data_IF_171197399262
#
_entry.id   IF_171197399262
#
_cell.length_a   1.000
_cell.length_b   1.000
_cell.length_c   1.000
_cell.angle_alpha   90.00
_cell.angle_beta   90.00
_cell.angle_gamma   90.00
#
_symmetry.space_group_name_H-M   'P 1'
#
loop_
_entity.id
_entity.type
_entity.pdbx_description
1 polymer ?
#
# COMPACT_ATOMS: atom_id res chain seq x y z
N UNK A 1 0.41 2.37 -8.32
CA UNK A 1 0.17 2.34 -6.79
C UNK A 1 1.46 2.83 -6.15
N UNK A 2 1.01 3.10 -5.26
CA UNK A 2 2.56 4.49 -4.60
C UNK A 2 4.40 4.36 -3.45
N UNK A 3 4.33 2.71 -4.41
CA UNK A 3 5.81 2.33 -3.50
C UNK A 3 6.39 2.66 -4.81
N UNK A 4 7.86 2.24 -4.17
CA UNK A 4 9.07 2.18 -5.03
C UNK A 4 9.54 0.31 -4.80
N UNK A 5 9.09 -0.32 -4.12
CA UNK A 5 9.27 -1.61 -4.24
C UNK A 5 8.22 -2.60 -4.42
N UNK A 6 8.26 -3.86 -4.41
CA UNK A 6 7.22 -5.00 -4.66
C UNK A 6 7.88 -6.22 -3.29
N UNK A 7 7.21 -7.08 -3.25
CA UNK A 7 7.58 -8.25 -2.88
C UNK A 7 7.40 -9.62 -4.20
N UNK A 8 8.20 -10.42 -3.67
CA UNK A 8 8.27 -11.16 -4.19
C UNK A 8 8.94 -12.65 -3.52
N UNK A 9 9.09 -13.52 -4.09
CA UNK A 9 10.29 -15.22 -3.59
C UNK A 9 11.15 -14.63 -4.13
N UNK A 10 12.17 -15.25 -3.06
CA UNK A 10 13.94 -15.38 -3.44
C UNK A 10 14.31 -15.94 -4.63
N UNK A 11 13.71 -16.81 -4.96
CA UNK A 11 13.72 -17.96 -6.03
C UNK A 11 13.58 -16.84 -7.24
N UNK A 12 12.90 -16.08 -7.25
CA UNK A 12 12.21 -15.15 -8.91
C UNK A 12 13.69 -15.42 -9.62
N UNK A 13 13.09 -15.89 -10.79
CA UNK A 13 14.23 -15.66 -11.73
C UNK A 13 14.68 -14.62 -12.67
N UNK A 14 13.80 -13.52 -12.73
CA UNK A 14 14.56 -12.03 -12.90
C UNK A 14 15.31 -11.22 -11.60
N UNK A 15 15.86 -11.84 -10.31
CA UNK A 15 16.51 -11.85 -9.86
C UNK A 15 17.70 -12.50 -9.56
N UNK A 16 18.32 -13.42 -10.51
CA UNK A 16 19.31 -14.08 -10.77
C UNK A 16 20.49 -13.10 -11.47
N UNK A 17 21.21 -13.59 -11.19
CA UNK A 17 22.84 -11.95 -11.33
C UNK A 17 22.98 -11.91 -12.59
N UNK A 18 22.91 -12.94 -13.55
CA UNK A 18 22.79 -12.64 -14.71
C UNK A 18 21.77 -11.68 -15.52
N UNK A 19 20.55 -11.53 -14.70
CA UNK A 19 19.46 -10.81 -15.46
C UNK A 19 19.53 -9.39 -14.68
N UNK A 20 19.65 -9.34 -12.83
CA UNK A 20 19.52 -8.42 -11.73
C UNK A 20 20.60 -7.94 -11.77
N UNK A 21 22.08 -8.04 -11.79
CA UNK A 21 23.34 -7.35 -12.11
C UNK A 21 23.81 -7.09 -13.59
N UNK A 22 24.05 -7.88 -14.38
CA UNK A 22 24.57 -7.76 -15.54
C UNK A 22 23.81 -7.11 -16.63
N UNK A 23 22.15 -6.98 -16.42
CA UNK A 23 21.31 -6.60 -17.51
C UNK A 23 20.90 -5.51 -16.71
N UNK A 24 20.24 -5.39 -15.46
CA UNK A 24 20.00 -3.87 -15.27
C UNK A 24 20.69 -3.31 -14.46
N UNK A 25 22.37 -3.38 -13.99
CA UNK A 25 22.82 -3.04 -13.28
C UNK A 25 22.24 -2.84 -11.88
N UNK A 26 21.41 -3.37 -11.13
CA UNK A 26 21.73 -3.49 -9.77
C UNK A 26 22.05 -4.10 -8.58
N UNK A 27 22.79 -3.61 -7.60
CA UNK A 27 23.07 -4.29 -6.89
C UNK A 27 22.03 -4.85 -5.77
N UNK A 28 22.68 -5.80 -5.23
CA UNK A 28 21.80 -6.66 -3.87
C UNK A 28 21.38 -6.03 -2.73
N UNK A 29 22.80 -5.34 -2.51
CA UNK A 29 22.74 -4.75 -1.48
C UNK A 29 22.00 -3.35 -0.94
N UNK A 30 21.86 -2.61 -2.28
CA UNK A 30 20.69 -1.76 -2.45
C UNK A 30 19.39 -1.84 -2.67
N UNK A 31 18.88 -2.64 -3.20
CA UNK A 31 17.66 -3.37 -4.14
C UNK A 31 16.97 -4.62 -3.03
N UNK A 32 17.98 -5.71 -2.59
CA UNK A 32 16.89 -6.75 -2.89
C UNK A 32 17.45 -5.75 -0.85
N UNK A 33 15.80 -6.24 0.02
CA UNK A 33 15.57 -6.33 1.34
C UNK A 33 15.17 -7.56 1.68
N UNK A 34 15.20 -7.95 2.61
CA UNK A 34 14.74 -8.90 3.67
C UNK A 34 13.90 -8.78 4.92
N UNK A 35 12.67 -8.67 4.64
CA UNK A 35 11.75 -7.72 6.29
C UNK A 35 12.20 -8.66 7.09
N UNK A 36 12.45 -9.97 7.26
CA UNK A 36 12.47 -10.70 8.67
C UNK A 36 13.94 -10.85 9.39
N UNK A 37 14.97 -10.19 8.95
CA UNK A 37 16.55 -9.65 9.24
C UNK A 37 16.59 -8.31 9.52
N UNK A 38 15.64 -7.36 8.66
CA UNK A 38 15.82 -5.96 8.88
C UNK A 38 16.73 -5.75 7.71
N UNK A 39 17.25 -5.84 6.56
CA UNK A 39 18.67 -5.75 5.94
C UNK A 39 18.32 -6.36 4.45
N UNK A 40 19.06 -4.93 3.77
CA UNK A 40 19.46 -5.23 3.36
C UNK A 40 20.60 -7.04 2.62
N UNK A 41 20.09 -7.34 1.65
CA UNK A 41 21.28 -8.65 1.38
C UNK A 41 21.88 -8.44 0.21
N UNK A 42 23.62 -8.72 1.03
CA UNK A 42 24.61 -8.93 -0.10
C UNK A 42 24.58 -10.53 -1.43
N UNK A 43 25.16 -10.24 -2.28
CA UNK A 43 24.71 -11.16 -3.43
C UNK A 43 25.12 -12.65 -2.33
N UNK A 44 26.01 -12.59 -1.69
CA UNK A 44 26.48 -14.17 -1.07
C UNK A 44 25.21 -14.30 -0.33
N UNK A 45 24.64 -13.37 0.79
CA UNK A 45 23.63 -13.99 1.35
C UNK A 45 22.18 -14.42 0.89
N UNK A 46 21.98 -13.37 -0.25
CA UNK A 46 21.17 -14.10 -1.82
C UNK A 46 20.99 -15.27 -2.32
N UNK A 47 22.48 -15.59 -2.47
CA UNK A 47 22.66 -17.11 -3.42
C UNK A 47 22.01 -17.98 -2.19
N UNK A 48 22.99 -17.81 -0.97
CA UNK A 48 22.53 -18.42 0.35
C UNK A 48 20.91 -18.90 0.85
N UNK A 49 19.96 -17.72 0.70
CA UNK A 49 18.89 -17.69 0.75
C UNK A 49 18.14 -18.49 -0.39
N UNK A 50 18.68 -18.37 -1.51
CA UNK A 50 17.94 -19.13 -2.94
C UNK A 50 18.42 -20.64 -2.73
N UNK A 51 19.09 -20.78 -2.43
CA UNK A 51 19.54 -22.46 -2.28
C UNK A 51 18.90 -22.97 -1.29
N UNK A 52 18.70 -22.43 0.47
CA UNK A 52 18.38 -23.00 1.69
C UNK A 52 16.60 -22.49 1.33
N UNK A 53 16.47 -21.67 1.53
CA UNK A 53 15.21 -21.14 1.46
C UNK A 53 14.66 -20.76 0.48
N UNK A 54 14.24 -21.00 -0.62
CA UNK A 54 13.29 -20.74 -2.24
C UNK A 54 12.21 -19.81 -2.26
N UNK A 55 11.15 -20.18 -1.33
CA UNK A 55 10.30 -19.74 -0.65
C UNK A 55 10.39 -18.68 -0.05
N UNK A 56 11.13 -18.19 0.57
CA UNK A 56 11.44 -16.95 1.60
C UNK A 56 10.80 -15.38 0.80
N UNK A 57 9.90 -14.97 1.17
CA UNK A 57 9.28 -13.84 0.80
C UNK A 57 10.54 -12.49 1.17
N UNK A 58 10.98 -11.85 0.04
CA UNK A 58 11.69 -10.74 -0.15
C UNK A 58 11.03 -9.43 -0.72
N UNK A 59 11.59 -8.32 -0.07
CA UNK A 59 11.52 -6.84 -1.31
C UNK A 59 12.05 -6.56 -1.99
N UNK A 60 11.97 -5.99 -3.09
CA UNK A 60 12.72 -5.61 -4.19
C UNK A 60 12.30 -4.58 -4.43
N UNK A 61 13.42 -3.76 -4.23
CA UNK A 61 13.24 -1.94 -4.06
C UNK A 61 13.50 -1.53 -5.92
N UNK A 62 12.85 -0.62 -6.52
CA UNK A 62 13.34 -0.84 -8.01
C UNK A 62 13.70 1.29 -8.14
N UNK A 63 14.77 1.26 -8.03
CA UNK A 63 15.39 2.47 -7.73
C UNK A 63 14.30 3.92 -8.76
N UNK A 64 14.16 3.34 -10.40
CA UNK A 64 13.54 4.16 -11.26
C UNK A 64 12.58 4.43 -10.77
N UNK A 65 11.54 3.89 -10.47
CA UNK A 65 10.35 4.17 -10.01
C UNK A 65 10.52 5.47 -8.93
N UNK A 66 11.52 6.06 -8.14
CA UNK A 66 11.46 7.24 -7.25
C UNK A 66 11.31 7.98 -7.94
N UNK A 67 11.75 8.22 -9.63
CA UNK A 67 12.00 9.51 -10.56
C UNK A 67 11.02 9.44 -11.07
N UNK A 68 10.20 8.55 -11.21
CA UNK A 68 8.32 8.61 -11.83
C UNK A 68 7.53 8.66 -11.14
N UNK A 69 7.49 8.67 -9.61
CA UNK A 69 6.34 9.22 -8.80
C UNK A 69 6.14 10.59 -9.26
N UNK A 70 6.87 11.54 -9.02
CA UNK A 70 6.01 12.84 -8.60
C UNK A 70 5.57 13.03 -10.06
N UNK A 71 5.59 12.37 -11.33
CA UNK A 71 4.85 12.65 -12.21
C UNK A 71 3.44 11.67 -12.35
N UNK A 72 3.57 10.77 -12.07
CA UNK A 72 2.44 9.80 -11.51
C UNK A 72 1.32 10.96 -10.68
N UNK A 73 1.65 11.10 -9.62
CA UNK A 73 1.16 12.13 -8.30
C UNK A 73 0.37 13.20 -9.45
N UNK A 74 0.90 13.87 -10.20
CA UNK A 74 0.33 14.95 -10.95
C UNK A 74 -0.34 14.90 -12.24
N UNK A 75 -0.25 13.41 -12.68
CA UNK A 75 -1.23 12.75 -13.85
C UNK A 75 -2.67 13.12 -13.36
N UNK A 76 -3.49 13.74 -14.47
CA UNK A 76 -4.82 13.70 -14.22
C UNK A 76 -5.47 12.07 -14.74
N UNK A 77 -6.41 12.21 -14.29
CA UNK A 77 -7.30 11.02 -14.27
C UNK A 77 -6.29 9.44 -14.06
N UNK A 78 -5.10 9.95 -13.56
CA UNK A 78 -4.64 8.98 -12.86
C UNK A 78 -5.20 8.38 -11.39
N UNK A 79 -5.80 7.38 -11.51
CA UNK A 79 -6.16 6.51 -10.25
C UNK A 79 -5.61 5.94 -9.27
N UNK A 80 -5.35 5.82 -8.05
CA UNK A 80 -4.48 5.09 -7.21
C UNK A 80 -5.04 4.06 -6.78
N UNK A 81 -4.84 2.84 -7.10
CA UNK A 81 -4.76 1.38 -6.36
C UNK A 81 -3.82 0.93 -5.41
N UNK A 82 -4.03 0.27 -4.49
CA UNK A 82 -3.73 -0.74 -3.10
C UNK A 82 -2.39 -1.41 -3.49
N UNK A 83 -2.86 -2.55 -4.54
CA UNK A 83 -2.50 -3.74 -4.98
C UNK A 83 -2.44 -4.41 -3.60
N UNK A 84 -3.81 -4.46 -3.07
CA UNK A 84 -4.09 -5.29 -1.20
C UNK A 84 -3.53 -6.65 -1.63
N UNK A 85 -3.00 -7.03 -0.52
CA UNK A 85 -2.84 -8.74 -0.32
C UNK A 85 -4.05 -8.86 0.82
N UNK A 86 -4.68 -10.41 0.88
CA UNK A 86 -5.38 -10.45 1.82
C UNK A 86 -4.15 -10.44 3.34
N UNK A 87 -4.67 -10.68 4.49
CA UNK A 87 -4.16 -10.14 5.78
C UNK A 87 -3.94 -11.63 6.19
N UNK A 88 -2.63 -12.03 6.22
CA UNK A 88 -2.20 -13.29 6.30
C UNK A 88 -1.09 -13.16 6.80
N UNK A 89 -0.47 -14.46 8.04
CA UNK A 89 0.71 -14.10 9.22
C UNK A 89 1.71 -14.72 8.59
N UNK A 90 2.75 -14.95 9.09
CA UNK A 90 3.93 -15.22 8.28
C UNK A 90 4.19 -16.53 8.31
N UNK A 91 3.05 -17.66 8.31
CA UNK A 91 2.88 -18.64 7.65
C UNK A 91 1.78 -18.88 6.65
N UNK A 92 1.15 -17.77 6.18
CA UNK A 92 0.50 -17.69 5.43
C UNK A 92 -0.70 -18.19 5.75
N UNK A 93 -1.01 -18.33 6.82
CA UNK A 93 -2.49 -18.23 7.64
C UNK A 93 -3.38 -16.89 7.62
N UNK A 94 -4.73 -17.05 7.19
CA UNK A 94 -5.73 -15.49 7.30
C UNK A 94 -5.71 -15.25 8.63
N UNK A 95 -5.73 -13.91 8.90
CA UNK A 95 -5.67 -13.67 10.30
C UNK A 95 -7.32 -13.43 10.41
N UNK A 96 -7.44 -13.30 11.72
CA UNK A 96 -8.68 -12.94 12.16
C UNK A 96 -9.04 -11.27 11.97
N UNK A 97 -10.14 -11.04 12.04
CA UNK A 97 -10.83 -9.67 11.90
C UNK A 97 -9.67 -8.54 13.33
N UNK A 98 -9.90 -9.49 14.26
CA UNK A 98 -9.62 -8.39 15.40
C UNK A 98 -7.78 -8.44 15.97
N UNK A 99 -7.23 -9.23 15.02
CA UNK A 99 -5.69 -9.64 14.77
C UNK A 99 -4.89 -8.11 14.89
N UNK A 100 -4.02 -8.23 15.75
CA UNK A 100 -2.66 -7.17 15.94
C UNK A 100 -2.42 -7.07 15.08
N UNK A 101 -2.31 -5.73 14.77
CA UNK A 101 -1.22 -5.47 13.22
C UNK A 101 0.00 -6.05 13.30
N UNK A 102 0.76 -6.04 14.32
CA UNK A 102 2.59 -6.64 13.90
C UNK A 102 2.28 -8.03 13.52
N UNK A 103 1.17 -8.92 13.72
CA UNK A 103 0.83 -10.18 13.03
C UNK A 103 0.87 -10.58 11.66
N UNK A 104 0.77 -9.18 11.08
CA UNK A 104 0.84 -9.46 9.61
C UNK A 104 1.87 -8.95 9.08
N UNK A 105 2.09 -10.17 7.69
CA UNK A 105 3.20 -10.37 7.53
C UNK A 105 3.09 -10.62 5.51
N UNK A 106 2.93 -9.30 5.31
CA UNK A 106 2.78 -8.52 4.08
C UNK A 106 3.48 -7.52 3.40
N UNK A 107 2.95 -6.83 2.58
CA UNK A 107 3.37 -5.40 1.92
C UNK A 107 2.54 -4.21 2.63
N UNK A 108 3.53 -3.10 2.92
CA UNK A 108 3.01 -1.86 3.78
C UNK A 108 1.63 -1.22 3.30
N UNK A 109 1.90 -1.70 1.42
CA UNK A 109 0.80 -1.08 0.79
C UNK A 109 -0.88 -1.77 0.96
N UNK A 110 -1.15 -2.72 1.71
CA UNK A 110 -2.03 -2.98 2.22
C UNK A 110 -2.97 -2.19 3.33
N UNK A 111 -2.00 -1.56 3.72
CA UNK A 111 -3.06 -0.41 5.25
C UNK A 111 -2.47 0.52 4.80
N UNK A 112 -1.74 0.95 3.74
CA UNK A 112 -0.87 2.45 3.87
C UNK A 112 -0.84 3.13 2.90
N UNK A 113 -1.36 2.40 1.73
CA UNK A 113 -1.16 3.23 -0.10
C UNK A 113 -1.93 4.32 0.02
N UNK A 114 -3.24 4.19 0.57
CA UNK A 114 -3.72 6.21 0.23
C UNK A 114 -2.73 7.08 1.36
N UNK A 115 -2.71 6.84 2.23
CA UNK A 115 -1.61 8.06 3.48
C UNK A 115 -0.62 8.08 2.56
N UNK A 116 0.34 6.61 1.68
CA UNK A 116 1.66 7.08 1.53
C UNK A 116 0.89 8.36 0.61
N UNK A 117 0.24 8.20 -0.48
CA UNK A 117 -0.20 9.31 -1.94
C UNK A 117 -0.33 10.35 -1.44
N UNK A 118 -1.24 10.61 -0.12
CA UNK A 118 -1.58 11.57 0.51
C UNK A 118 -0.21 12.58 1.16
N UNK A 119 0.44 11.59 1.82
CA UNK A 119 1.65 11.97 2.11
C UNK A 119 3.15 12.38 0.90
N UNK A 120 2.77 12.00 0.02
CA UNK A 120 4.20 11.72 -1.06
C UNK A 120 3.25 12.97 -2.18
N UNK A 121 1.92 13.48 -2.06
CA UNK A 121 1.47 14.62 -3.08
C UNK A 121 1.75 15.46 -2.10
N UNK A 122 1.77 15.75 -0.82
CA UNK A 122 2.01 16.74 -0.17
C UNK A 122 3.20 17.22 -0.35
N UNK A 123 4.28 16.19 -0.19
CA UNK A 123 5.71 16.47 -0.15
C UNK A 123 6.10 17.20 -1.58
N UNK A 124 5.53 16.67 -2.68
CA UNK A 124 5.66 16.85 -4.18
C UNK A 124 4.46 18.18 -4.69
N UNK A 125 3.95 19.11 -3.45
CA UNK A 125 2.80 20.02 -3.89
C UNK A 125 1.94 19.96 -4.83
N UNK A 126 1.40 18.92 -5.05
CA UNK A 126 -0.01 18.07 -5.52
C UNK A 126 -1.13 18.65 -5.05
N UNK A 127 -1.84 19.59 -5.58
CA UNK A 127 -2.74 19.84 -4.34
C UNK A 127 -3.70 18.61 -3.95
N UNK A 128 -4.23 19.28 -2.79
CA UNK A 128 -5.30 18.02 -1.85
C UNK A 128 -6.27 18.06 -2.86
N UNK A 129 -6.81 18.05 -3.51
CA UNK A 129 -8.73 18.23 -4.02
C UNK A 129 -7.97 17.86 -5.34
N UNK A 130 -7.09 17.44 -5.65
CA UNK A 130 -6.17 16.68 -7.51
C UNK A 130 -6.24 15.17 -6.57
N UNK A 131 -5.27 15.15 -5.51
CA UNK A 131 -4.96 13.71 -4.72
C UNK A 131 -6.12 13.39 -4.21
N UNK A 132 -7.16 13.85 -3.62
CA UNK A 132 -8.47 13.69 -3.29
C UNK A 132 -9.04 12.74 -3.86
N UNK A 133 -9.49 13.74 -5.32
CA UNK A 133 -9.65 12.92 -7.23
C UNK A 133 -9.38 11.48 -7.45
N UNK A 134 -7.80 11.52 -7.25
CA UNK A 134 -7.31 10.02 -7.82
C UNK A 134 -7.61 8.93 -6.52
N UNK A 135 -7.89 9.72 -5.29
CA UNK A 135 -8.13 8.62 -4.10
C UNK A 135 -9.32 8.08 -4.12
N UNK A 136 -10.16 9.03 -4.61
CA UNK A 136 -11.84 8.62 -4.42
C UNK A 136 -12.69 8.74 -5.95
N UNK A 137 -12.96 9.89 -6.10
CA UNK A 137 -13.79 10.31 -7.36
C UNK A 137 -13.05 9.99 -8.60
N UNK A 138 -12.70 9.66 -8.97
CA UNK A 138 -11.94 9.11 -10.33
C UNK A 138 -12.05 7.56 -10.56
N UNK A 139 -11.63 7.11 -9.13
CA UNK A 139 -12.34 5.57 -9.10
C UNK A 139 -13.95 5.24 -9.24
N UNK A 140 -14.43 6.20 -8.57
CA UNK A 140 -15.94 5.85 -8.63
C UNK A 140 -16.25 6.27 -9.81
N UNK A 141 -15.93 7.36 -10.27
CA UNK A 141 -17.06 7.69 -11.71
C UNK A 141 -16.21 6.83 -12.89
N UNK A 142 -14.86 6.37 -12.83
CA UNK A 142 -14.39 5.29 -13.56
C UNK A 142 -15.02 4.01 -13.51
N UNK A 143 -15.42 3.65 -12.48
CA UNK A 143 -16.15 1.99 -12.04
C UNK A 143 -18.05 2.50 -12.77
N UNK A 144 -18.28 3.69 -11.89
CA UNK A 144 -20.22 3.95 -12.45
C UNK A 144 -20.06 4.24 -13.80
N UNK A 145 -19.08 4.90 -14.44
CA UNK A 145 -19.44 5.17 -16.21
C UNK A 145 -19.56 3.88 -16.94
N UNK A 146 -18.74 2.67 -16.12
CA UNK A 146 -18.52 1.35 -16.84
C UNK A 146 -20.35 0.71 -16.55
N UNK A 147 -21.00 1.19 -15.69
CA UNK A 147 -22.39 0.79 -15.37
C UNK A 147 -22.47 -0.20 -14.30
N UNK A 148 -21.71 0.09 -12.81
CA UNK A 148 -21.27 -0.21 -12.06
C UNK A 148 -22.31 1.42 -10.82
N UNK A 149 -23.72 1.18 -10.90
CA UNK A 149 -24.64 2.10 -10.40
C UNK A 149 -24.32 2.16 -8.96
N UNK A 150 -23.80 0.91 -8.20
CA UNK A 150 -23.21 1.57 -6.59
C UNK A 150 -22.13 2.50 -6.25
N UNK A 151 -21.54 2.71 -7.80
CA UNK A 151 -20.28 3.71 -7.79
C UNK A 151 -20.95 5.19 -8.24
N UNK A 152 -21.53 5.27 -8.75
CA UNK A 152 -22.86 6.74 -9.07
C UNK A 152 -23.02 6.74 -7.73
N UNK A 153 -23.28 6.26 -6.49
CA UNK A 153 -23.56 7.06 -5.37
C UNK A 153 -22.47 7.33 -4.81
N UNK A 154 -21.02 7.07 -4.66
CA UNK A 154 -19.96 7.01 -4.20
C UNK A 154 -18.77 8.09 -4.72
N UNK A 155 -17.59 8.48 -4.01
CA UNK A 155 -16.29 8.71 -4.09
C UNK A 155 -16.72 10.21 -4.17
N UNK A 156 -17.68 10.86 -3.79
CA UNK A 156 -18.61 12.48 -3.45
C UNK A 156 -19.10 12.56 -2.08
N UNK A 157 -18.39 13.66 -1.45
CA UNK A 157 -19.51 14.32 -0.31
C UNK A 157 -20.87 14.91 -0.88
N UNK A 158 -21.92 14.82 -1.27
CA UNK A 158 -22.70 15.40 -1.65
C UNK A 158 -24.34 15.00 -1.07
N UNK A 159 -25.37 15.80 -0.97
CA UNK A 159 -26.84 15.45 -0.27
C UNK A 159 -27.33 14.22 -0.95
N UNK A 160 -28.12 13.54 -0.47
CA UNK A 160 -28.54 12.11 -1.23
C UNK A 160 -27.37 11.11 -1.92
N UNK A 161 -25.96 11.26 -1.66
CA UNK A 161 -25.35 10.03 -1.83
C UNK A 161 -24.98 9.49 -0.73
N UNK A 162 -23.97 8.34 -0.76
CA UNK A 162 -24.00 6.96 0.28
C UNK A 162 -22.30 7.54 0.90
N UNK A 163 -22.55 7.66 2.77
CA UNK A 163 -21.89 8.42 3.07
C UNK A 163 -20.69 7.58 3.89
N UNK A 164 -20.29 7.47 2.47
CA UNK A 164 -18.48 6.45 2.99
C UNK A 164 -17.42 7.65 3.23
N UNK A 165 -16.76 7.92 4.37
CA UNK A 165 -16.50 9.09 4.76
C UNK A 165 -15.11 8.80 5.32
N UNK A 166 -14.13 9.66 5.33
CA UNK A 166 -12.35 9.54 5.70
C UNK A 166 -12.36 10.84 6.60
N UNK A 167 -12.28 10.85 7.66
CA UNK A 167 -12.15 12.18 7.96
C UNK A 167 -10.32 12.43 8.68
N UNK A 168 -9.29 13.22 8.07
CA UNK A 168 -8.22 12.95 8.49
C UNK A 168 -7.85 14.81 8.95
N UNK A 169 -6.42 14.66 9.34
CA UNK A 169 -5.31 15.99 9.43
C UNK A 169 -4.92 15.84 7.96
N UNK A 170 -4.92 16.57 6.85
CA UNK A 170 -4.41 16.89 5.60
C UNK A 170 -2.43 17.23 6.11
N UNK A 171 -2.43 17.86 6.71
CA UNK A 171 -0.85 18.13 7.63
C UNK A 171 -0.38 16.64 7.63
N UNK A 172 -0.70 16.15 8.79
CA UNK A 172 -0.13 15.17 9.90
C UNK A 172 -0.47 13.63 9.08
N UNK A 173 -1.84 13.63 8.41
CA UNK A 173 -2.08 12.01 7.73
C UNK A 173 -0.42 11.44 6.77
N UNK A 174 -0.16 10.48 7.71
CA UNK A 174 1.08 9.64 6.93
C UNK A 174 0.86 8.18 7.02
N UNK A 175 1.84 7.15 6.33
CA UNK A 175 1.97 5.69 6.56
C UNK A 175 2.62 5.70 7.82
N UNK A 176 2.44 4.49 8.65
CA UNK A 176 3.04 4.14 9.71
C UNK A 176 3.94 2.53 9.35
N UNK A 177 2.77 1.87 8.55
CA UNK A 177 3.64 0.69 8.39
C UNK A 177 4.96 0.64 7.76
N UNK A 178 5.90 -0.18 7.68
CA UNK A 178 7.24 -0.37 7.29
C UNK A 178 7.56 -1.69 6.47
N UNK A 179 8.16 -2.16 5.64
CA UNK A 179 8.71 -3.58 4.59
C UNK A 179 9.38 -4.20 6.10
N UNK A 180 9.35 -3.69 7.72
CA UNK A 180 10.21 -4.94 8.63
C UNK A 180 9.00 -5.73 8.88
N UNK A 181 9.17 -6.79 9.18
CA UNK A 181 8.13 -7.92 9.69
C UNK A 181 7.69 -7.00 11.22
N UNK A 182 6.41 -7.12 11.30
CA UNK A 182 5.36 -6.51 12.73
C UNK A 182 5.44 -5.00 12.48
N UNK A 183 5.92 -4.54 11.58
CA UNK A 183 5.20 -2.99 11.18
C UNK A 183 4.72 -2.84 10.32
N UNK A 184 4.71 -4.07 8.95
CA UNK A 184 4.17 -3.80 8.06
C UNK A 184 2.85 -4.25 7.99
N UNK A 185 1.78 -4.42 8.78
CA UNK A 185 0.42 -4.11 9.07
C UNK A 185 -0.16 -2.69 9.64
N UNK A 186 0.91 -1.89 10.42
CA UNK A 186 0.71 -0.76 11.35
C UNK A 186 -0.41 0.32 10.79
N UNK A 187 -1.37 0.44 11.25
CA UNK A 187 -2.38 1.43 10.69
C UNK A 187 -1.23 2.63 10.63
N UNK A 188 -2.29 3.50 9.09
CA UNK A 188 -1.53 5.36 9.00
C UNK A 188 -2.06 5.68 10.14
N UNK A 189 -1.19 6.57 10.56
CA UNK A 189 -1.66 8.05 11.59
C UNK A 189 -2.33 9.15 10.70
N UNK A 190 -3.13 10.17 11.27
CA UNK A 190 -4.15 11.20 11.20
C UNK A 190 -4.82 10.86 10.31
N UNK A 191 -6.14 9.55 10.96
CA UNK A 191 -7.10 9.28 10.30
C UNK A 191 -8.05 8.76 11.34
N UNK A 192 -8.49 9.98 12.17
CA UNK A 192 -9.08 9.60 13.77
C UNK A 192 -10.76 9.02 13.16
N UNK A 193 -11.31 9.14 12.26
CA UNK A 193 -12.34 8.64 11.87
C UNK A 193 -13.05 8.32 10.72
N UNK A 194 -13.49 7.10 10.53
CA UNK A 194 -14.05 6.74 9.53
C UNK A 194 -15.36 6.05 9.63
N UNK A 195 -16.47 6.51 8.62
CA UNK A 195 -17.75 6.23 8.00
C UNK A 195 -17.92 5.58 6.98
N UNK A 196 -18.84 4.02 6.99
CA UNK A 196 -19.13 3.40 5.89
C UNK A 196 -20.52 3.15 5.71
N UNK A 197 -21.06 3.22 4.85
CA UNK A 197 -22.65 3.72 4.88
C UNK A 197 -23.20 4.03 5.91
N UNK A 198 -22.87 5.11 6.02
CA UNK A 198 -23.25 5.95 7.22
C UNK A 198 -22.84 5.51 8.85
N UNK A 199 -22.04 4.36 8.95
CA UNK A 199 -21.81 4.00 10.11
C UNK A 199 -20.19 3.90 10.73
N UNK A 200 -20.38 4.12 11.66
CA UNK A 200 -18.31 4.69 12.22
C UNK A 200 -18.41 3.28 12.35
N UNK A 201 -17.23 3.51 11.73
CA UNK A 201 -15.95 2.32 11.69
C UNK A 201 -14.95 1.97 12.11
N UNK A 202 -14.20 3.49 12.30
CA UNK A 202 -13.11 3.80 12.76
C UNK A 202 -13.69 5.17 13.88
N UNK A 203 -13.40 4.86 14.92
CA UNK A 203 -13.74 6.28 16.31
C UNK A 203 -12.07 6.06 16.92
N UNK A 204 -11.69 7.54 16.71
CA UNK A 204 -10.60 7.79 17.10
C UNK A 204 -9.49 7.28 17.43
N UNK A 205 -9.30 6.78 16.45
CA UNK A 205 -8.56 5.67 15.22
C UNK A 205 -8.92 4.25 16.14
N UNK A 206 -9.73 4.06 16.31
CA UNK A 206 -9.96 2.59 17.18
C UNK A 206 -11.04 2.12 16.27
N UNK A 207 -11.00 0.74 15.48
CA UNK A 207 -11.12 -0.07 14.87
C UNK A 207 -12.81 -0.33 15.50
N UNK A 208 -13.81 -0.28 15.31
CA UNK A 208 -15.19 -0.61 16.03
C UNK A 208 -16.01 -1.95 15.28
N UNK A 209 -16.22 -3.13 15.88
CA UNK A 209 -16.84 -4.23 15.26
C UNK A 209 -18.12 -4.39 15.34
N UNK A 210 -17.86 -3.57 13.67
CA UNK A 210 -19.54 -2.91 12.59
C UNK A 210 -19.11 -3.73 11.66
N UNK A 211 -20.11 -3.91 10.99
CA UNK A 211 -19.94 -4.45 9.18
C UNK A 211 -21.00 -3.93 8.26
N UNK A 212 -21.11 -2.76 8.02
CA UNK A 212 -21.94 -2.10 7.37
C UNK A 212 -21.78 -2.20 5.56
N UNK A 213 -20.43 -2.28 5.61
CA UNK A 213 -20.54 -2.73 4.01
C UNK A 213 -21.16 -3.30 2.66
N UNK A 214 -21.52 -3.04 2.17
CA UNK A 214 -22.43 -3.72 0.97
C UNK A 214 -21.21 -4.34 -0.13
#
# INVERSE_FOLDING_TARGET
YPFTAGSTIVSATFLKPEMWQDVNGYKYEETIYDPASDKFLSKTDYLDMVANEPGHMIVVFMPARKDWMKYWLAMPEMVVASDAMMGLDKNGELLPYDADPSEYAGHPRTGSSYSTTLKLARENGVPLMFTLAQLSYWNAKHLGDTGLVAMQERGRVQVGKIADLTLFDPNTVAPRATYKMGENGLPSAGIPWVIVNGTIVVEDSVVQDVRPGQ
#
